data_IF_445814608399
#
_entry.id   IF_445814608399
#
_cell.length_a   1.000
_cell.length_b   1.000
_cell.length_c   1.000
_cell.angle_alpha   90.00
_cell.angle_beta   90.00
_cell.angle_gamma   90.00
#
_symmetry.space_group_name_H-M   'P 1'
#
loop_
_entity.id
_entity.type
_entity.pdbx_description
1 polymer ?
#
# COMPACT_ATOMS: atom_id res chain seq x y z
N UNK A 1 40.98 17.66 18.11
CA UNK A 1 40.40 16.74 19.23
C UNK A 1 38.97 17.54 19.92
N UNK A 2 38.04 17.23 19.18
CA UNK A 2 36.48 17.93 20.10
C UNK A 2 36.60 17.76 20.88
N UNK A 3 36.22 19.06 22.33
CA UNK A 3 36.38 18.47 23.43
C UNK A 3 35.05 17.38 23.84
N UNK A 4 35.39 16.79 24.65
CA UNK A 4 34.31 15.32 25.34
C UNK A 4 33.30 16.31 25.69
N UNK A 5 32.17 16.29 26.24
CA UNK A 5 31.54 16.82 26.42
C UNK A 5 31.24 16.15 27.53
N UNK A 6 31.04 16.49 29.04
CA UNK A 6 30.42 15.93 29.74
C UNK A 6 28.55 15.39 29.59
N UNK A 7 28.96 14.05 28.98
CA UNK A 7 27.70 13.37 29.10
C UNK A 7 27.72 11.96 29.54
N UNK A 8 26.75 11.61 30.05
CA UNK A 8 26.14 10.79 30.91
C UNK A 8 26.91 9.47 30.66
N UNK A 9 27.33 8.57 31.01
CA UNK A 9 28.24 7.04 30.35
C UNK A 9 26.85 6.11 29.76
N UNK A 10 25.79 6.05 30.32
CA UNK A 10 24.72 5.04 29.49
C UNK A 10 24.29 5.81 28.25
N UNK A 11 24.51 6.91 27.76
CA UNK A 11 24.58 7.02 26.27
C UNK A 11 25.76 7.01 25.61
N UNK A 12 26.83 6.88 26.00
CA UNK A 12 28.15 6.50 25.40
C UNK A 12 27.80 5.22 25.22
N UNK A 13 27.63 4.01 26.32
CA UNK A 13 27.31 2.67 25.68
C UNK A 13 26.04 2.92 24.71
N UNK A 14 25.10 3.37 24.44
CA UNK A 14 23.98 3.75 23.09
C UNK A 14 24.86 4.00 22.37
N UNK A 15 25.43 4.94 21.86
CA UNK A 15 26.17 5.44 20.62
C UNK A 15 27.39 4.25 19.98
N UNK A 16 27.51 2.84 20.72
CA UNK A 16 28.22 2.12 20.65
C UNK A 16 27.49 0.77 19.84
N UNK A 17 26.02 0.84 20.45
CA UNK A 17 25.20 -0.93 20.12
C UNK A 17 25.20 -0.29 18.43
N UNK A 18 25.20 -1.73 17.53
CA UNK A 18 25.02 -1.69 16.65
C UNK A 18 23.90 -1.53 15.75
N UNK A 19 22.89 -1.21 16.27
CA UNK A 19 21.59 -0.43 15.99
C UNK A 19 21.82 0.86 15.90
N UNK A 20 22.84 1.61 16.24
CA UNK A 20 23.46 3.11 15.76
C UNK A 20 24.28 3.51 14.52
N UNK A 21 24.59 2.18 13.97
CA UNK A 21 25.22 1.94 12.19
C UNK A 21 23.99 2.09 11.52
N UNK A 22 22.73 1.97 12.15
CA UNK A 22 21.55 1.30 10.71
C UNK A 22 21.25 3.18 10.25
N UNK A 23 21.25 3.29 9.09
CA UNK A 23 20.89 4.76 9.04
C UNK A 23 19.21 5.04 8.78
N UNK A 24 18.89 5.59 10.00
CA UNK A 24 17.25 6.09 9.40
C UNK A 24 17.23 7.07 9.41
N UNK A 25 16.61 7.54 8.17
CA UNK A 25 15.87 8.70 8.05
C UNK A 25 14.68 9.51 7.88
N UNK A 26 14.22 10.37 8.36
CA UNK A 26 13.08 11.00 8.51
C UNK A 26 12.38 10.84 6.82
N UNK A 27 11.16 10.57 7.00
CA UNK A 27 10.12 10.87 5.90
C UNK A 27 10.23 11.86 5.03
N UNK A 28 10.11 11.50 3.98
CA UNK A 28 10.12 12.63 2.62
C UNK A 28 9.71 12.24 1.84
N UNK A 29 8.35 12.38 1.54
CA UNK A 29 7.50 12.37 0.36
C UNK A 29 7.33 12.98 -0.79
N UNK A 30 8.04 13.95 -0.64
CA UNK A 30 8.46 14.71 -2.06
C UNK A 30 9.32 14.13 -2.96
N UNK A 31 10.22 13.32 -2.17
CA UNK A 31 11.30 12.79 -2.85
C UNK A 31 10.83 11.05 -3.29
N UNK A 32 9.64 10.23 -2.45
CA UNK A 32 9.65 9.30 -2.61
C UNK A 32 9.48 8.73 -1.55
N UNK A 33 10.48 9.18 -0.56
CA UNK A 33 10.58 8.49 0.86
C UNK A 33 9.51 8.49 1.99
N UNK A 34 8.55 7.96 1.92
CA UNK A 34 7.43 7.23 2.42
C UNK A 34 7.27 6.03 1.98
N UNK A 35 7.06 5.42 3.33
CA UNK A 35 6.94 3.46 3.35
C UNK A 35 5.53 3.47 3.22
N UNK A 36 4.30 4.21 3.39
CA UNK A 36 2.88 4.12 3.45
C UNK A 36 2.26 4.95 3.38
N UNK A 37 1.31 5.33 2.55
CA UNK A 37 0.46 6.21 3.18
C UNK A 37 0.69 8.01 2.65
N UNK A 38 1.54 7.67 1.28
CA UNK A 38 2.58 9.34 1.15
C UNK A 38 0.92 10.41 0.46
N UNK A 39 0.85 11.61 0.76
CA UNK A 39 0.01 12.29 0.39
C UNK A 39 0.04 12.59 -1.08
N UNK A 40 1.26 11.98 -2.30
CA UNK A 40 0.93 11.75 -3.30
C UNK A 40 0.33 10.60 -3.94
N UNK A 41 0.41 9.46 -2.93
CA UNK A 41 -0.58 7.99 -3.37
C UNK A 41 -1.94 8.65 -3.98
N UNK A 42 -2.06 7.94 -5.27
CA UNK A 42 -3.57 8.44 -5.88
C UNK A 42 -4.87 7.02 -5.31
N UNK A 43 -5.77 8.28 -5.09
CA UNK A 43 -7.14 7.90 -4.42
C UNK A 43 -7.78 6.46 -5.36
N UNK A 44 -7.70 5.63 -4.23
CA UNK A 44 -8.71 4.29 -5.21
C UNK A 44 -9.35 4.66 -5.83
N UNK A 45 -9.77 4.53 -7.24
CA UNK A 45 -10.55 5.00 -8.26
C UNK A 45 -10.50 3.94 -9.42
N UNK A 46 -11.84 3.52 -10.46
CA UNK A 46 -11.80 2.89 -11.36
C UNK A 46 -13.14 3.22 -12.32
N UNK A 47 -12.80 3.54 -13.99
CA UNK A 47 -13.87 3.84 -14.80
C UNK A 47 -13.67 2.72 -15.13
N UNK A 48 -14.83 2.12 -15.97
CA UNK A 48 -15.44 0.85 -16.88
C UNK A 48 -16.19 1.43 -17.92
N UNK A 49 -16.03 1.34 -18.81
CA UNK A 49 -16.97 1.96 -20.13
C UNK A 49 -16.66 0.57 -21.35
N UNK A 50 -18.27 -0.44 -21.47
CA UNK A 50 -18.10 -1.51 -22.75
C UNK A 50 -16.92 -2.31 -22.41
N UNK A 51 -16.84 -3.11 -20.88
CA UNK A 51 -16.50 -3.85 -20.58
C UNK A 51 -14.49 -3.68 -20.57
N UNK A 52 -13.97 -2.35 -20.50
CA UNK A 52 -12.88 -1.85 -20.41
C UNK A 52 -12.51 -0.82 -20.02
N UNK A 53 -11.69 -0.95 -18.85
CA UNK A 53 -10.64 0.06 -17.97
C UNK A 53 -10.67 1.36 -18.61
N UNK A 54 -11.35 2.77 -18.28
CA UNK A 54 -10.71 3.67 -19.16
C UNK A 54 -10.24 4.52 -17.86
N UNK A 55 -10.23 4.60 -16.59
CA UNK A 55 -9.59 4.94 -15.40
C UNK A 55 -8.96 4.36 -14.62
N UNK A 56 -8.25 4.47 -13.99
CA UNK A 56 -7.29 3.61 -13.29
C UNK A 56 -6.86 4.93 -11.88
N UNK A 57 -7.12 4.75 -10.88
CA UNK A 57 -6.87 5.61 -9.52
C UNK A 57 -6.42 6.91 -10.19
N UNK A 58 -7.35 7.56 -10.47
CA UNK A 58 -7.83 8.85 -11.25
C UNK A 58 -6.43 9.29 -12.53
N UNK A 59 -6.02 8.50 -12.73
CA UNK A 59 -5.80 8.48 -14.21
C UNK A 59 -6.39 8.18 -15.22
N UNK A 60 -6.66 8.96 -16.47
CA UNK A 60 -6.90 8.50 -17.83
C UNK A 60 -6.75 7.86 -18.94
N UNK A 61 -7.50 6.93 -18.93
CA UNK A 61 -6.79 6.25 -20.38
C UNK A 61 -5.60 7.00 -21.37
N UNK A 62 -5.93 8.21 -21.15
CA UNK A 62 -5.23 9.16 -22.51
C UNK A 62 -3.69 9.34 -21.76
N UNK A 63 -3.78 9.32 -20.61
CA UNK A 63 -2.63 9.68 -20.04
C UNK A 63 -1.71 8.94 -19.16
N UNK A 64 -2.24 7.18 -19.15
CA UNK A 64 -1.37 5.94 -18.76
C UNK A 64 -0.33 5.65 -19.14
N UNK A 65 0.46 5.56 -18.20
CA UNK A 65 1.87 5.10 -18.98
C UNK A 65 1.76 3.58 -19.10
N UNK A 66 2.94 3.08 -19.38
CA UNK A 66 3.11 1.62 -19.88
C UNK A 66 2.58 0.58 -18.59
N UNK A 67 2.97 1.22 -17.32
CA UNK A 67 2.61 0.03 -16.26
C UNK A 67 0.74 0.15 -16.15
N UNK A 68 0.45 1.77 -16.20
CA UNK A 68 -1.36 1.60 -15.89
C UNK A 68 -2.07 0.75 -16.80
N UNK A 69 -1.36 1.16 -18.32
CA UNK A 69 -1.77 0.19 -19.15
C UNK A 69 -1.91 -1.21 -19.28
N UNK A 70 -0.82 -1.55 -18.52
CA UNK A 70 -0.32 -3.31 -19.00
C UNK A 70 -1.51 -3.46 -17.36
N UNK A 71 -1.11 -2.95 -16.60
CA UNK A 71 -2.72 -3.27 -15.24
C UNK A 71 -3.97 -3.41 -15.96
N UNK A 72 -4.73 -1.97 -16.28
CA UNK A 72 -5.91 -1.82 -16.61
C UNK A 72 -6.48 -2.91 -17.98
N UNK A 73 -4.97 -3.65 -18.96
CA UNK A 73 -5.89 -4.25 -19.72
C UNK A 73 -6.03 -5.36 -19.33
N UNK A 74 -4.57 -6.07 -18.59
CA UNK A 74 -4.92 -7.61 -18.30
C UNK A 74 -4.79 -7.99 -16.93
N UNK A 75 -4.95 -7.29 -15.69
CA UNK A 75 -4.85 -7.59 -14.50
C UNK A 75 -6.06 -7.42 -13.63
N UNK A 76 -6.94 -6.52 -13.84
CA UNK A 76 -8.63 -6.41 -13.62
C UNK A 76 -9.56 -6.74 -14.43
N UNK A 77 -10.20 -7.57 -13.85
CA UNK A 77 -11.62 -8.10 -14.01
C UNK A 77 -12.93 -6.78 -14.32
N UNK A 78 -13.09 -6.64 -15.65
CA UNK A 78 -13.99 -5.00 -15.43
C UNK A 78 -15.46 -5.72 -15.13
N UNK A 79 -15.68 -7.49 -14.70
CA UNK A 79 -16.94 -7.76 -14.31
C UNK A 79 -17.10 -7.67 -12.85
N UNK A 80 -16.03 -8.08 -11.83
CA UNK A 80 -15.95 -7.97 -10.39
C UNK A 80 -15.35 -6.65 -10.00
N UNK A 81 -14.80 -5.70 -10.80
CA UNK A 81 -14.71 -4.51 -10.18
C UNK A 81 -15.10 -3.28 -9.80
N UNK A 82 -16.25 -3.46 -10.25
CA UNK A 82 -17.02 -2.40 -10.09
C UNK A 82 -17.82 -3.29 -8.55
N UNK A 83 -17.77 -4.12 -7.95
CA UNK A 83 -18.07 -5.41 -6.97
C UNK A 83 -16.98 -4.77 -5.98
N UNK A 84 -15.61 -5.15 -6.28
CA UNK A 84 -15.01 -4.78 -5.38
C UNK A 84 -14.74 -3.72 -5.17
N UNK A 85 -14.36 -2.53 -5.49
CA UNK A 85 -14.00 -1.04 -5.60
C UNK A 85 -15.41 -0.45 -4.57
N UNK A 86 -16.73 -1.04 -4.61
CA UNK A 86 -17.50 -0.73 -4.16
C UNK A 86 -17.48 -0.92 -2.05
N UNK A 87 -16.95 -2.21 -2.20
CA UNK A 87 -16.64 -2.23 -0.92
C UNK A 87 -15.62 -1.09 0.08
N UNK A 88 -15.77 -1.36 1.00
CA UNK A 88 -15.08 -0.41 2.43
C UNK A 88 -13.68 -1.35 2.41
N UNK A 89 -12.70 -0.19 2.75
CA UNK A 89 -11.11 -0.75 2.26
C UNK A 89 -10.73 -1.76 3.90
N UNK A 90 -11.59 -1.29 5.24
CA UNK A 90 -11.37 -1.74 6.27
C UNK A 90 -12.13 -3.50 6.25
N UNK A 91 -13.62 -2.94 5.77
CA UNK A 91 -14.16 -4.58 5.70
C UNK A 91 -13.42 -5.58 4.93
N UNK A 92 -12.76 -5.07 3.81
CA UNK A 92 -11.82 -6.41 3.26
C UNK A 92 -10.78 -6.51 3.93
N UNK A 93 -9.96 -5.28 4.59
CA UNK A 93 -8.91 -5.80 5.53
C UNK A 93 -9.45 -7.07 6.63
N UNK A 94 -10.37 -6.66 7.70
CA UNK A 94 -11.02 -7.69 8.38
C UNK A 94 -11.30 -9.06 8.05
N UNK A 95 -11.68 -9.13 6.78
CA UNK A 95 -12.27 -10.55 5.84
C UNK A 95 -10.82 -11.26 5.53
N UNK A 96 -9.16 -10.64 5.22
CA UNK A 96 -8.25 -11.33 5.23
C UNK A 96 -7.91 -12.11 6.85
N UNK A 97 -8.39 -11.32 7.76
CA UNK A 97 -8.04 -12.09 9.05
C UNK A 97 -8.81 -12.74 9.19
N UNK A 98 -10.18 -13.21 8.65
CA UNK A 98 -11.56 -13.96 8.86
C UNK A 98 -11.11 -15.42 8.55
N UNK A 99 -10.93 -16.66 8.91
CA UNK A 99 -11.03 -17.86 9.45
C UNK A 99 -12.25 -18.14 8.45
N UNK A 100 -13.39 -17.86 8.68
CA UNK A 100 -14.90 -17.86 7.66
C UNK A 100 -14.98 -17.78 6.12
N UNK A 101 -14.04 -16.27 6.09
CA UNK A 101 -14.31 -16.03 4.90
C UNK A 101 -13.24 -16.70 3.90
N UNK A 102 -13.43 -17.99 2.77
CA UNK A 102 -12.65 -18.54 1.94
C UNK A 102 -11.98 -17.62 1.14
N UNK A 103 -10.78 -18.12 0.79
CA UNK A 103 -9.72 -17.76 -0.12
C UNK A 103 -10.18 -17.27 -1.72
N UNK A 104 -10.99 -18.35 -2.15
CA UNK A 104 -11.82 -17.85 -3.53
C UNK A 104 -12.49 -16.67 -2.96
N UNK A 105 -13.04 -16.25 -2.25
CA UNK A 105 -13.75 -14.85 -2.22
C UNK A 105 -12.70 -13.83 -2.61
N UNK A 106 -11.91 -13.83 -1.70
CA UNK A 106 -10.94 -12.91 -1.44
C UNK A 106 -10.12 -12.63 -2.81
N UNK A 107 -9.76 -13.51 -3.47
CA UNK A 107 -9.06 -13.79 -4.75
C UNK A 107 -9.87 -13.60 -5.71
N UNK A 108 -10.91 -13.38 -5.93
CA UNK A 108 -11.96 -13.31 -7.38
C UNK A 108 -12.20 -11.52 -6.61
N UNK A 109 -12.18 -10.98 -5.42
CA UNK A 109 -12.27 -9.79 -5.42
C UNK A 109 -11.04 -9.08 -5.74
N UNK A 110 -10.02 -9.58 -5.24
CA UNK A 110 -8.67 -8.55 -5.63
C UNK A 110 -7.99 -9.06 -6.85
N UNK A 111 -8.79 -9.40 -7.81
CA UNK A 111 -8.53 -9.12 -9.45
C UNK A 111 -10.21 -8.32 -10.20
N UNK A 112 -10.93 -7.57 -8.93
CA UNK A 112 -11.45 -6.43 -9.67
C UNK A 112 -11.39 -4.94 -8.32
N UNK A 113 -9.50 -5.13 -7.73
CA UNK A 113 -9.46 -3.97 -7.35
C UNK A 113 -8.21 -3.19 -7.46
N UNK A 114 -7.88 -1.93 -7.62
CA UNK A 114 -7.20 -1.56 -8.02
C UNK A 114 -5.63 -1.35 -7.31
N UNK A 115 -4.81 -1.00 -7.93
CA UNK A 115 -3.14 -0.99 -6.94
C UNK A 115 -3.75 -0.43 -6.02
N UNK A 116 -3.85 1.38 -5.89
CA UNK A 116 -4.11 2.26 -4.79
C UNK A 116 -5.30 1.41 -3.85
N UNK A 117 -6.26 0.64 -4.09
CA UNK A 117 -7.03 0.01 -3.22
C UNK A 117 -6.71 -1.13 -2.91
N UNK A 118 -5.83 -1.83 -3.31
CA UNK A 118 -4.81 -2.89 -2.44
C UNK A 118 -4.24 -2.39 -1.32
N UNK A 119 -3.14 -1.74 -1.72
CA UNK A 119 -2.29 -0.52 -0.93
C UNK A 119 -3.46 -0.34 0.46
N UNK A 120 -4.51 0.51 -0.15
CA UNK A 120 -5.39 1.12 1.21
C UNK A 120 -6.07 0.06 2.02
N UNK A 121 -6.17 -1.42 1.22
CA UNK A 121 -7.04 -2.40 2.29
C UNK A 121 -5.62 -3.06 3.27
N UNK A 122 -4.38 -3.24 2.59
CA UNK A 122 -3.10 -3.61 3.23
C UNK A 122 -2.82 -2.61 4.89
N UNK A 123 -2.82 -1.35 4.20
CA UNK A 123 -2.26 0.08 5.29
C UNK A 123 -3.48 -0.39 6.26
N UNK A 124 -4.65 -0.83 6.60
CA UNK A 124 -5.64 -0.81 7.57
C UNK A 124 -4.92 -2.64 8.74
N UNK A 125 -4.21 -3.12 8.13
CA UNK A 125 -3.43 -4.30 8.77
C UNK A 125 -2.55 -3.85 9.97
N UNK A 126 -2.21 -4.29 11.08
CA UNK A 126 -1.02 -4.66 11.59
C UNK A 126 -0.04 -5.24 11.47
N UNK A 127 1.24 -5.72 11.51
CA UNK A 127 2.50 -6.37 11.40
C UNK A 127 1.76 -7.96 11.38
N UNK A 128 1.05 -8.27 12.50
CA UNK A 128 0.25 -9.57 13.20
C UNK A 128 -0.56 -10.05 12.14
N UNK A 129 -1.90 -9.46 11.73
CA UNK A 129 -2.41 -9.48 10.86
C UNK A 129 -2.01 -9.59 9.50
N UNK A 130 -0.86 -9.09 9.09
CA UNK A 130 -0.33 -9.56 7.88
C UNK A 130 -0.23 -11.20 7.53
N UNK A 131 0.71 -11.31 9.03
CA UNK A 131 1.46 -12.42 8.55
C UNK A 131 0.68 -13.14 8.81
N UNK A 132 -0.89 -12.82 9.13
CA UNK A 132 -1.54 -14.44 9.62
C UNK A 132 -2.49 -14.40 7.93
N UNK A 133 -2.85 -13.65 7.61
CA UNK A 133 -3.63 -13.21 6.36
C UNK A 133 -3.02 -13.60 5.00
#
# INVERSE_FOLDING_TARGET
MTPKLNRWKRFADWDERPLRLDKFAAEDPANGFSAFSSPADPKPGIGIKGGRVVSLDGVLEHDYDMIDRFIARHHIDPEVASEAMALDSATVARWLVDMNVPREKLVRLAHGMTPAKLAEVVSQLNALEIAFA
#
